data_IF_618984258337
#
_entry.id   IF_618984258337
#
_cell.length_a   1.000
_cell.length_b   1.000
_cell.length_c   1.000
_cell.angle_alpha   90.00
_cell.angle_beta   90.00
_cell.angle_gamma   90.00
#
_symmetry.space_group_name_H-M   'P 1'
#
loop_
_entity.id
_entity.type
_entity.pdbx_description
1 polymer ?
#
# COMPACT_ATOMS: atom_id res chain seq x y z
N UNK A 1 3.36 14.87 -22.51
CA UNK A 1 3.83 14.51 -21.54
C UNK A 1 3.97 13.06 -20.77
N UNK A 2 5.02 12.75 -20.25
CA UNK A 2 5.47 11.42 -20.02
C UNK A 2 4.10 10.73 -18.62
N UNK A 3 3.58 9.73 -18.99
CA UNK A 3 2.84 8.52 -18.30
C UNK A 3 3.16 8.81 -17.15
N UNK A 4 2.04 9.02 -16.01
CA UNK A 4 2.58 9.04 -14.43
C UNK A 4 2.76 7.81 -14.03
N UNK A 5 3.57 6.86 -12.89
CA UNK A 5 3.70 5.96 -12.05
C UNK A 5 3.25 5.75 -11.21
N UNK A 6 2.76 4.12 -10.77
CA UNK A 6 2.51 3.78 -9.47
C UNK A 6 3.00 2.60 -9.42
N UNK A 7 3.45 2.42 -7.74
CA UNK A 7 3.74 0.65 -7.47
C UNK A 7 2.39 0.40 -6.41
N UNK A 8 2.27 -0.75 -6.49
CA UNK A 8 1.30 -1.41 -5.61
C UNK A 8 1.78 -2.62 -4.89
N UNK A 9 1.74 -2.45 -3.59
CA UNK A 9 2.34 -3.70 -2.98
C UNK A 9 1.34 -4.75 -2.68
N UNK A 10 2.06 -6.27 -3.26
CA UNK A 10 1.26 -7.14 -3.04
C UNK A 10 1.69 -7.90 -1.69
N UNK A 11 1.32 -8.32 -0.54
CA UNK A 11 1.54 -9.30 -0.10
C UNK A 11 0.53 -10.62 0.40
N UNK A 12 0.98 -11.63 0.55
CA UNK A 12 0.43 -12.71 0.90
C UNK A 12 -0.70 -12.21 1.86
N UNK A 13 -2.14 -12.42 1.66
CA UNK A 13 -2.96 -12.09 2.35
C UNK A 13 -3.43 -10.64 1.94
N UNK A 14 -3.13 -9.81 1.18
CA UNK A 14 -3.51 -9.17 0.75
C UNK A 14 -5.76 -9.44 0.49
N UNK A 15 -6.21 -8.07 0.36
CA UNK A 15 -7.75 -8.34 -0.06
C UNK A 15 -7.74 -7.94 -1.42
N UNK A 16 -7.82 -9.05 -2.35
CA UNK A 16 -7.78 -9.07 -3.70
C UNK A 16 -8.73 -7.85 -4.56
N UNK A 17 -9.85 -7.13 -4.09
CA UNK A 17 -10.92 -6.23 -4.86
C UNK A 17 -10.05 -5.34 -4.50
N UNK A 18 -9.30 -5.01 -3.07
CA UNK A 18 -8.33 -3.31 -2.65
C UNK A 18 -7.16 -3.73 -3.39
N UNK A 19 -6.86 -4.97 -4.13
CA UNK A 19 -5.92 -4.91 -5.12
C UNK A 19 -6.03 -4.63 -6.61
N UNK A 20 -7.32 -5.32 -7.12
CA UNK A 20 -7.26 -5.21 -8.49
C UNK A 20 -8.15 -4.07 -8.95
N UNK A 21 -9.41 -3.44 -8.20
CA UNK A 21 -9.70 -2.10 -8.30
C UNK A 21 -8.59 -0.81 -8.66
N UNK A 22 -7.89 -0.76 -7.62
CA UNK A 22 -6.90 0.58 -7.69
C UNK A 22 -5.79 0.34 -9.13
N UNK A 23 -5.45 -1.25 -9.45
CA UNK A 23 -4.66 -1.64 -10.14
C UNK A 23 -5.54 -1.33 -11.87
N UNK A 24 -6.91 -1.59 -11.80
CA UNK A 24 -7.44 -1.77 -13.52
C UNK A 24 -7.66 0.20 -13.34
N UNK A 25 -8.29 0.60 -12.23
CA UNK A 25 -8.92 1.83 -12.15
C UNK A 25 -7.54 2.90 -12.64
N UNK A 26 -6.12 2.97 -12.32
CA UNK A 26 -5.34 3.23 -12.71
C UNK A 26 -4.40 3.30 -13.93
N UNK A 27 -4.82 2.09 -14.05
CA UNK A 27 -4.14 1.35 -15.79
C UNK A 27 -5.39 2.42 -16.59
N UNK A 28 -6.35 2.17 -16.47
CA UNK A 28 -7.42 2.69 -17.39
C UNK A 28 -7.23 4.38 -17.28
N UNK A 29 -6.47 4.94 -16.36
CA UNK A 29 -6.08 6.26 -16.23
C UNK A 29 -5.29 6.89 -17.10
N UNK A 30 -4.35 5.62 -17.65
CA UNK A 30 -2.83 5.41 -18.41
C UNK A 30 -2.10 5.86 -17.41
N UNK A 31 -2.15 5.48 -15.66
CA UNK A 31 -0.80 5.77 -14.80
C UNK A 31 0.02 4.20 -15.64
N UNK A 32 0.96 4.21 -15.72
CA UNK A 32 2.29 3.08 -15.70
C UNK A 32 1.83 2.19 -14.52
N UNK A 33 1.41 1.21 -14.09
CA UNK A 33 1.00 0.62 -12.97
C UNK A 33 2.01 -0.47 -12.68
N UNK A 34 2.65 -0.60 -11.83
CA UNK A 34 3.72 -1.87 -11.03
C UNK A 34 3.10 -2.50 -9.99
N UNK A 35 2.82 -3.80 -10.29
CA UNK A 35 2.05 -4.76 -9.13
C UNK A 35 3.54 -5.60 -8.89
N UNK A 36 4.25 -5.01 -7.54
CA UNK A 36 5.15 -5.51 -6.90
C UNK A 36 4.86 -6.60 -5.46
N UNK A 37 5.63 -7.44 -6.07
CA UNK A 37 5.31 -8.61 -4.74
C UNK A 37 6.35 -8.24 -3.10
N UNK A 38 5.89 -8.07 -2.29
CA UNK A 38 6.58 -8.65 -1.00
C UNK A 38 7.61 -9.26 -0.78
N UNK A 39 7.58 -10.72 -1.58
CA UNK A 39 8.01 -11.89 -1.06
C UNK A 39 8.90 -12.41 -1.92
N UNK A 40 8.62 -11.97 -3.30
CA UNK A 40 9.62 -12.28 -4.62
C UNK A 40 8.69 -12.39 -5.84
N UNK A 41 8.79 -12.82 -6.95
CA UNK A 41 8.15 -13.34 -8.11
C UNK A 41 7.12 -14.03 -8.38
N UNK A 42 7.18 -15.13 -7.42
CA UNK A 42 5.83 -16.29 -7.24
C UNK A 42 4.63 -15.71 -7.23
N UNK A 43 3.36 -16.04 -7.72
CA UNK A 43 2.48 -15.75 -7.41
C UNK A 43 1.75 -15.75 -5.87
N UNK A 44 0.94 -14.59 -5.46
CA UNK A 44 0.65 -14.12 -4.02
C UNK A 44 -0.97 -14.68 -3.85
N UNK A 45 -1.46 -15.81 -2.88
CA UNK A 45 -2.71 -16.05 -2.79
C UNK A 45 -2.78 -14.77 -1.36
N UNK A 46 -4.26 -14.21 -2.33
CA UNK A 46 -4.81 -13.22 -1.14
C UNK A 46 -5.53 -13.82 -0.24
N UNK A 47 -6.60 -12.95 0.36
CA UNK A 47 -7.74 -13.03 1.78
C UNK A 47 -8.53 -13.72 1.31
N UNK A 48 -9.35 -13.94 -0.23
CA UNK A 48 -10.34 -14.80 -0.37
C UNK A 48 -9.70 -16.23 -1.42
N UNK A 49 -8.22 -16.51 -1.21
CA UNK A 49 -7.94 -17.41 -1.80
C UNK A 49 -7.72 -17.39 -3.42
N UNK A 50 -7.68 -16.03 -3.69
CA UNK A 50 -7.62 -15.49 -5.15
C UNK A 50 -5.60 -15.72 -5.70
N UNK A 51 -5.63 -16.28 -6.69
CA UNK A 51 -4.01 -16.30 -6.38
C UNK A 51 -3.58 -14.97 -7.56
N UNK A 52 -2.57 -13.90 -7.57
CA UNK A 52 -2.12 -13.15 -8.11
C UNK A 52 -1.03 -13.29 -8.54
N UNK A 53 -0.74 -13.17 -9.76
CA UNK A 53 0.96 -12.92 -10.31
C UNK A 53 1.00 -11.61 -10.64
N UNK A 54 2.30 -11.25 -9.78
CA UNK A 54 3.15 -10.30 -9.47
C UNK A 54 3.23 -9.62 -11.02
N UNK A 55 3.62 -8.19 -11.28
CA UNK A 55 4.62 -7.60 -12.33
C UNK A 55 6.37 -7.79 -12.09
N UNK A 56 6.70 -7.77 -10.73
CA UNK A 56 7.78 -8.20 -10.24
C UNK A 56 8.04 -8.42 -8.74
N UNK A 57 9.09 -8.83 -8.30
CA UNK A 57 9.64 -8.88 -7.08
C UNK A 57 9.48 -7.29 -6.40
N UNK A 58 9.20 -6.80 -5.18
CA UNK A 58 9.73 -5.55 -4.60
C UNK A 58 10.68 -5.00 -4.57
N UNK A 59 11.75 -6.15 -4.48
CA UNK A 59 13.34 -5.34 -4.57
C UNK A 59 13.70 -5.20 -6.04
N UNK A 60 12.72 -5.90 -7.64
CA UNK A 60 13.44 -5.06 -8.58
C UNK A 60 12.44 -3.91 -8.75
N UNK A 61 11.56 -4.34 -8.40
CA UNK A 61 10.45 -2.67 -8.61
C UNK A 61 11.30 -1.44 -8.28
N UNK A 62 11.87 -1.82 -7.21
CA UNK A 62 12.79 -0.61 -6.23
C UNK A 62 13.65 0.01 -6.67
N UNK A 63 14.74 -0.94 -7.62
CA UNK A 63 15.29 -0.23 -8.65
C UNK A 63 15.02 0.54 -9.95
N UNK A 64 13.34 0.23 -10.19
CA UNK A 64 12.96 0.94 -11.49
C UNK A 64 12.08 2.32 -10.85
N UNK A 65 12.64 2.68 -9.54
CA UNK A 65 11.94 3.70 -9.05
C UNK A 65 12.52 4.94 -9.46
N UNK A 66 11.97 6.36 -9.78
CA UNK A 66 11.14 6.91 -7.98
C UNK A 66 9.19 6.41 -9.25
N UNK A 67 8.72 6.45 -8.25
CA UNK A 67 6.87 6.32 -8.68
C UNK A 67 6.50 7.69 -8.00
N UNK A 68 5.16 8.26 -8.93
CA UNK A 68 4.29 9.33 -8.78
C UNK A 68 3.49 8.93 -7.16
N UNK A 69 3.31 7.66 -6.90
CA UNK A 69 2.60 6.99 -5.91
C UNK A 69 3.00 5.55 -5.46
N UNK A 70 2.87 5.49 -3.94
CA UNK A 70 2.87 4.22 -3.58
C UNK A 70 1.47 3.77 -2.86
N UNK A 71 1.00 2.69 -3.42
CA UNK A 71 -0.22 2.10 -3.14
C UNK A 71 -0.01 0.55 -2.07
N UNK A 72 -0.48 0.64 -0.79
CA UNK A 72 -0.67 -0.06 0.34
C UNK A 72 -1.86 -0.83 0.29
N UNK A 73 -2.36 -1.86 -0.12
CA UNK A 73 -3.79 -2.46 -0.13
C UNK A 73 -4.20 -2.95 1.54
N UNK A 74 -5.09 -3.10 1.46
CA UNK A 74 -5.53 -3.95 3.00
C UNK A 74 -5.57 -5.19 2.87
N UNK A 75 -6.90 -6.11 3.89
CA UNK A 75 -6.40 -7.06 4.18
C UNK A 75 -5.63 -7.34 5.62
N UNK A 76 -6.03 -8.15 6.26
CA UNK A 76 -5.50 -8.20 8.08
C UNK A 76 -3.96 -8.59 7.65
N UNK A 77 -3.95 -9.98 7.56
CA UNK A 77 -2.52 -10.88 6.87
C UNK A 77 -1.93 -9.48 5.95
N UNK A 78 -2.44 -9.40 4.75
CA UNK A 78 -1.68 -8.21 3.82
C UNK A 78 -0.84 -7.28 4.69
N UNK A 79 -2.14 -6.22 5.54
CA UNK A 79 -1.11 -5.14 5.88
C UNK A 79 -0.04 -5.53 6.98
N UNK A 80 -0.84 -6.85 8.27
CA UNK A 80 0.19 -6.93 8.23
C UNK A 80 1.99 -7.47 8.33
N UNK A 81 1.60 -8.23 6.96
CA UNK A 81 3.30 -8.46 6.53
C UNK A 81 3.90 -6.72 5.84
N UNK A 82 2.74 -5.97 5.81
CA UNK A 82 3.45 -5.02 5.27
C UNK A 82 3.97 -4.22 6.35
N UNK A 83 3.68 -4.09 7.49
CA UNK A 83 3.81 -3.54 9.00
C UNK A 83 5.39 -4.53 9.53
N UNK A 84 4.90 -5.51 9.30
CA UNK A 84 6.33 -6.23 9.16
C UNK A 84 7.96 -5.84 8.18
N UNK A 85 7.72 -5.92 7.35
CA UNK A 85 8.66 -5.37 6.36
C UNK A 85 9.62 -4.25 6.67
N UNK A 86 10.96 -4.47 6.33
CA UNK A 86 12.09 -3.46 6.30
C UNK A 86 12.04 -2.57 5.45
N UNK A 87 11.63 -3.52 4.50
CA UNK A 87 11.96 -2.80 2.60
C UNK A 87 10.75 -1.86 2.83
N UNK A 88 9.40 -2.41 3.19
CA UNK A 88 8.15 -1.28 3.29
C UNK A 88 9.01 0.54 4.26
N UNK A 89 9.08 0.11 5.35
CA UNK A 89 10.05 1.03 5.89
C UNK A 89 10.71 1.72 4.84
N UNK A 90 11.44 1.66 4.31
CA UNK A 90 12.43 2.10 3.62
C UNK A 90 11.36 3.01 2.15
N UNK A 91 11.06 2.22 1.56
CA UNK A 91 9.80 2.63 0.40
C UNK A 91 9.58 4.15 0.66
N UNK A 92 8.63 3.70 1.84
CA UNK A 92 7.47 4.77 2.47
C UNK A 92 8.32 6.15 3.10
N UNK A 93 9.64 5.96 3.61
CA UNK A 93 10.30 6.79 4.10
C UNK A 93 11.20 7.92 3.02
N UNK A 94 11.81 6.96 1.92
CA UNK A 94 11.92 7.34 0.64
C UNK A 94 10.92 8.55 -0.36
N UNK A 95 9.60 7.70 -0.35
CA UNK A 95 8.29 8.27 -1.22
C UNK A 95 7.74 9.81 -0.25
N UNK A 96 8.35 9.69 1.30
CA UNK A 96 7.73 10.81 2.08
C UNK A 96 8.67 12.12 2.30
N UNK A 97 9.73 11.66 1.80
CA UNK A 97 11.14 12.49 1.74
C UNK A 97 10.79 12.92 0.29
N UNK A 98 10.32 12.37 -0.50
CA UNK A 98 9.97 12.73 -1.83
C UNK A 98 8.73 13.57 -2.16
N UNK A 99 8.24 14.00 -1.10
CA UNK A 99 6.90 14.69 -1.18
C UNK A 99 6.32 14.12 -2.50
N UNK A 100 6.34 12.54 -2.27
CA UNK A 100 5.32 12.13 -3.35
C UNK A 100 4.20 11.31 -2.48
N UNK A 101 2.95 10.82 -3.88
CA UNK A 101 1.96 10.26 -2.72
C UNK A 101 2.19 8.98 -2.11
N UNK A 102 1.56 8.50 -1.06
CA UNK A 102 1.38 7.46 -0.39
C UNK A 102 0.05 7.01 -0.08
N UNK A 103 -1.01 6.17 -1.07
CA UNK A 103 -1.88 5.54 -0.49
C UNK A 103 -2.39 4.52 0.07
N UNK A 104 -3.04 4.30 0.93
CA UNK A 104 -3.26 3.25 1.52
C UNK A 104 -4.77 2.96 2.31
N UNK A 105 -5.37 1.81 2.04
CA UNK A 105 -6.88 1.45 2.19
C UNK A 105 -6.94 0.15 2.84
N UNK A 106 -8.61 0.58 3.95
CA UNK A 106 -8.66 -0.38 4.82
C UNK A 106 -7.73 -0.65 6.07
N UNK A 107 -7.04 -1.94 5.84
CA UNK A 107 -6.20 -2.01 7.18
C UNK A 107 -4.54 -2.07 6.74
N UNK A 108 -4.16 -1.46 5.37
CA UNK A 108 -2.88 -0.81 4.67
C UNK A 108 -2.69 0.11 5.98
N UNK A 109 -3.32 1.06 5.94
CA UNK A 109 -3.10 2.76 6.63
C UNK A 109 -2.31 2.22 8.23
N UNK A 110 -2.69 0.66 8.66
CA UNK A 110 -2.07 0.39 10.08
C UNK A 110 -0.55 -0.05 9.33
N UNK A 111 0.21 0.34 8.25
CA UNK A 111 1.68 0.16 7.96
C UNK A 111 1.83 1.40 8.31
N UNK A 112 1.46 2.48 8.10
CA UNK A 112 1.81 4.27 8.03
C UNK A 112 2.06 4.54 9.63
N UNK A 113 1.08 4.28 10.19
CA UNK A 113 1.32 4.04 11.80
C UNK A 113 3.02 3.50 12.34
N UNK A 114 3.37 2.35 11.88
CA UNK A 114 4.63 1.75 12.41
C UNK A 114 5.58 1.91 11.35
N UNK A 115 5.59 2.40 10.25
CA UNK A 115 6.92 3.14 9.76
C UNK A 115 6.75 4.82 10.23
N UNK A 116 6.05 5.35 10.95
CA UNK A 116 6.30 6.58 11.31
C UNK A 116 5.94 7.44 9.93
N UNK A 117 4.66 7.33 9.35
CA UNK A 117 4.70 8.31 7.64
C UNK A 117 3.49 8.93 7.94
N UNK A 118 3.80 10.12 8.14
CA UNK A 118 2.80 11.32 8.05
C UNK A 118 2.05 11.60 9.47
N UNK A 119 2.69 11.52 10.17
CA UNK A 119 2.36 12.04 11.63
C UNK A 119 1.54 12.94 11.51
N UNK A 120 0.21 13.50 12.01
CA UNK A 120 -0.47 14.91 11.90
C UNK A 120 -1.17 14.78 10.89
N UNK A 121 -0.91 14.00 10.06
CA UNK A 121 -2.19 13.85 9.19
C UNK A 121 -4.11 13.43 9.20
N UNK A 122 -4.45 13.79 8.67
CA UNK A 122 -5.96 13.05 8.88
C UNK A 122 -6.12 11.97 7.91
N UNK A 123 -6.58 11.03 8.57
CA UNK A 123 -6.47 9.58 7.77
C UNK A 123 -8.10 8.85 8.44
N UNK A 124 -8.34 7.88 7.34
CA UNK A 124 -10.11 7.06 7.88
C UNK A 124 -9.08 5.83 7.01
N UNK A 125 -9.67 4.38 7.46
CA UNK A 125 -9.51 3.05 7.56
C UNK A 125 -10.58 2.25 8.07
N UNK A 126 -10.89 1.24 7.57
CA UNK A 126 -11.76 0.24 7.44
C UNK A 126 -12.06 0.61 9.42
N UNK A 127 -13.43 0.30 10.03
CA UNK A 127 -13.89 0.52 11.80
C UNK A 127 -13.00 -0.63 12.25
N UNK A 128 -12.77 -1.79 12.19
CA UNK A 128 -12.40 -2.66 13.03
C UNK A 128 -10.51 -2.37 12.87
N UNK A 129 -9.88 -2.06 12.31
CA UNK A 129 -8.94 -1.10 12.39
C UNK A 129 -8.61 0.08 13.37
N UNK A 130 -9.73 0.50 14.08
CA UNK A 130 -9.73 1.80 14.53
C UNK A 130 -8.57 2.04 16.18
N UNK A 131 -8.62 1.07 16.50
CA UNK A 131 -7.79 1.20 17.60
C UNK A 131 -6.74 0.98 17.76
N UNK A 132 -6.16 0.24 16.48
CA UNK A 132 -4.49 -0.34 16.35
C UNK A 132 -4.13 1.16 15.47
N UNK A 133 -4.50 1.84 14.59
CA UNK A 133 -4.47 2.78 14.04
C UNK A 133 -4.45 4.54 14.62
N UNK A 134 -5.17 4.10 15.68
CA UNK A 134 -5.10 5.60 16.74
C UNK A 134 -4.39 5.29 18.00
N UNK A 135 -3.79 4.23 18.00
CA UNK A 135 -2.55 4.07 19.26
C UNK A 135 -1.77 5.29 18.86
N UNK A 136 -1.08 5.76 20.18
CA UNK A 136 -0.02 7.41 20.47
C UNK A 136 -0.79 8.42 19.85
N UNK A 137 -1.81 8.21 19.17
CA UNK A 137 -2.77 9.78 19.18
C UNK A 137 -1.86 10.62 17.72
N UNK A 138 -1.11 9.47 17.01
CA UNK A 138 -0.50 10.41 15.88
C UNK A 138 -0.87 11.05 14.14
N UNK A 139 -2.26 10.63 14.64
CA UNK A 139 -3.36 10.80 13.34
C UNK A 139 -4.46 11.52 13.79
N UNK A 140 -4.77 12.55 13.04
CA UNK A 140 -6.13 12.59 13.29
C UNK A 140 -7.32 12.03 12.44
N UNK A 141 -8.20 11.37 13.22
CA UNK A 141 -9.09 10.37 12.59
C UNK A 141 -10.46 11.03 12.07
N UNK A 142 -11.14 10.83 10.44
CA UNK A 142 -12.08 10.92 9.89
C UNK A 142 -13.15 9.59 10.18
N UNK A 143 -14.43 9.90 10.49
CA UNK A 143 -15.56 8.94 10.48
C UNK A 143 -16.66 9.10 9.44
N UNK A 144 -16.29 10.50 8.64
CA UNK A 144 -16.95 11.02 7.55
C UNK A 144 -17.72 9.94 6.55
N UNK A 145 -18.41 9.21 6.87
CA UNK A 145 -18.60 8.29 5.67
C UNK A 145 -19.76 9.56 4.80
N UNK A 146 -18.91 9.81 3.41
CA UNK A 146 -19.57 10.64 2.94
C UNK A 146 -21.03 10.58 1.89
#
# INVERSE_FOLDING_TARGET
MASKRALVILAKGAEETEMVIPVDVMRRAGIKVTVASLTGKDPVQCSRHIVICPDASLEDAKKEGPYDMVVLTGGYLGAHNLFNSAAMKEILKEQEKQKSLIAAIYAGPTALLTHEIGFGSKVTKHPLAKDKMMNGNQYSYSENHV
#
